data_IF_932362369699
#
_entry.id   IF_932362369699
#
_cell.length_a   1.000
_cell.length_b   1.000
_cell.length_c   1.000
_cell.angle_alpha   90.00
_cell.angle_beta   90.00
_cell.angle_gamma   90.00
#
_symmetry.space_group_name_H-M   'P 1'
#
loop_
_entity.id
_entity.type
_entity.pdbx_description
1 polymer ?
#
# COMPACT_ATOMS: atom_id res chain seq x y z
N UNK A 1 -28.43 -2.60 21.44
CA UNK A 1 -28.15 -3.57 20.71
C UNK A 1 -28.23 -2.73 18.93
N UNK A 2 -26.76 -2.55 18.40
CA UNK A 2 -26.75 -2.30 16.64
C UNK A 2 -27.08 -3.40 16.06
N UNK A 3 -27.95 -3.58 14.91
CA UNK A 3 -28.60 -4.39 14.33
C UNK A 3 -26.94 -4.53 13.30
N UNK A 4 -25.57 -4.20 12.97
CA UNK A 4 -24.68 -4.30 12.01
C UNK A 4 -23.79 -4.86 12.84
N UNK A 5 -23.34 -5.35 13.68
CA UNK A 5 -22.13 -6.38 14.52
C UNK A 5 -22.49 -7.55 14.59
N UNK A 6 -23.49 -8.60 13.94
CA UNK A 6 -23.74 -9.75 13.92
C UNK A 6 -22.89 -10.82 12.89
N UNK A 7 -22.04 -10.44 12.23
CA UNK A 7 -21.46 -10.99 11.15
C UNK A 7 -20.27 -11.31 11.62
N UNK A 8 -19.32 -10.86 12.66
CA UNK A 8 -18.28 -10.79 12.64
C UNK A 8 -17.76 -11.61 13.63
N UNK A 9 -16.59 -12.77 13.09
CA UNK A 9 -16.29 -13.93 13.65
C UNK A 9 -15.73 -13.89 15.29
N UNK A 10 -16.20 -14.60 15.86
CA UNK A 10 -15.89 -14.74 17.22
C UNK A 10 -15.18 -14.11 17.94
N UNK A 11 -13.48 -14.05 17.72
CA UNK A 11 -11.99 -14.23 17.65
C UNK A 11 -12.01 -12.79 17.25
N UNK A 12 -13.14 -11.83 16.00
CA UNK A 12 -12.32 -10.36 16.12
C UNK A 12 -13.68 -9.60 16.64
N UNK A 13 -13.84 -10.08 18.31
CA UNK A 13 -15.27 -9.49 18.95
C UNK A 13 -14.54 -9.52 20.66
N UNK A 14 -14.66 -8.70 21.18
CA UNK A 14 -14.01 -7.99 22.64
C UNK A 14 -15.54 -8.59 23.30
N UNK A 15 -14.51 -8.73 24.60
CA UNK A 15 -15.80 -8.75 26.04
C UNK A 15 -15.59 -6.88 26.37
N UNK A 16 -16.87 -6.74 27.41
CA UNK A 16 -16.63 -5.34 27.22
C UNK A 16 -15.45 -5.13 28.27
N UNK A 17 -14.99 -6.03 28.54
CA UNK A 17 -13.54 -6.15 29.76
C UNK A 17 -12.15 -5.62 28.91
N UNK A 18 -12.06 -6.48 27.66
CA UNK A 18 -11.13 -6.29 26.66
C UNK A 18 -11.54 -5.06 25.97
N UNK A 19 -12.72 -4.78 25.18
CA UNK A 19 -13.07 -3.36 24.82
C UNK A 19 -12.65 -2.43 25.84
N UNK A 20 -12.78 -1.92 27.00
CA UNK A 20 -12.03 -1.32 27.82
C UNK A 20 -10.81 -1.23 27.91
N UNK A 21 -9.91 -2.82 27.67
CA UNK A 21 -8.70 -2.35 28.25
C UNK A 21 -7.76 -1.65 26.38
N UNK A 22 -8.55 -2.10 25.68
CA UNK A 22 -8.57 -1.52 23.99
C UNK A 22 -8.54 0.26 24.34
N UNK A 23 -9.12 0.63 24.86
CA UNK A 23 -9.55 2.02 24.66
C UNK A 23 -8.62 2.78 25.24
N UNK A 24 -8.34 2.17 26.64
CA UNK A 24 -7.46 2.61 27.57
C UNK A 24 -6.19 3.00 26.89
N UNK A 25 -5.83 1.91 25.97
CA UNK A 25 -4.28 1.58 25.43
C UNK A 25 -4.79 2.52 24.32
N UNK A 26 -5.63 2.54 23.74
CA UNK A 26 -5.57 3.76 22.59
C UNK A 26 -5.19 5.03 22.75
N UNK A 27 -6.10 5.55 24.16
CA UNK A 27 -5.81 7.02 24.99
C UNK A 27 -4.07 6.81 25.09
N UNK A 28 -3.69 6.08 25.18
CA UNK A 28 -2.40 5.96 25.70
C UNK A 28 -0.56 5.75 24.57
N UNK A 29 -1.70 5.96 23.35
CA UNK A 29 -1.14 6.51 21.89
C UNK A 29 -0.50 5.03 21.36
N UNK A 30 -0.81 3.54 21.57
CA UNK A 30 -0.96 2.21 21.15
C UNK A 30 -0.81 2.28 19.72
N UNK A 31 -1.75 2.87 19.26
CA UNK A 31 -2.31 3.00 17.41
C UNK A 31 -2.03 4.22 16.79
N UNK A 32 -1.19 4.98 17.74
CA UNK A 32 -1.07 6.16 17.34
C UNK A 32 -0.08 6.03 15.84
N UNK A 33 -0.25 7.27 14.93
CA UNK A 33 0.75 6.79 13.43
C UNK A 33 2.32 7.09 13.77
N UNK A 34 2.80 6.04 13.44
CA UNK A 34 4.64 6.20 13.31
C UNK A 34 4.74 7.46 12.72
N UNK A 35 5.95 7.99 12.82
CA UNK A 35 6.64 9.22 12.90
C UNK A 35 6.54 9.17 11.27
N UNK A 36 6.71 7.92 10.24
CA UNK A 36 6.53 7.59 8.37
C UNK A 36 5.36 7.41 7.87
N UNK A 37 4.23 7.47 9.01
CA UNK A 37 2.87 7.18 8.93
C UNK A 37 2.56 8.74 8.77
N UNK A 38 3.20 9.54 9.73
CA UNK A 38 2.89 10.68 9.51
C UNK A 38 3.00 11.48 8.21
N UNK A 39 4.10 11.42 7.33
CA UNK A 39 4.64 11.42 6.11
C UNK A 39 3.21 11.21 5.11
N UNK A 40 2.36 10.00 4.86
CA UNK A 40 1.82 9.74 4.08
C UNK A 40 0.31 10.23 4.65
N UNK A 41 -0.16 10.45 5.99
CA UNK A 41 -1.04 11.41 6.47
C UNK A 41 -1.46 13.13 5.78
N UNK A 42 -0.44 13.15 6.04
CA UNK A 42 0.33 14.76 5.64
C UNK A 42 -0.21 14.79 3.89
N UNK A 43 -0.08 14.06 3.04
CA UNK A 43 0.26 13.80 2.00
C UNK A 43 -1.28 13.58 1.61
N UNK A 44 -2.13 13.00 2.02
CA UNK A 44 -3.75 12.50 2.32
C UNK A 44 -4.54 13.05 1.34
N UNK A 45 -4.85 14.56 1.53
CA UNK A 45 -5.21 15.16 0.55
C UNK A 45 -4.79 15.64 -0.84
N UNK A 46 -3.47 15.61 -0.82
CA UNK A 46 -2.95 15.73 -2.36
C UNK A 46 -3.40 14.72 -2.82
N UNK A 47 -2.81 13.29 -2.35
CA UNK A 47 -2.83 12.24 -3.13
C UNK A 47 -4.38 11.63 -3.68
N UNK A 48 -5.12 12.42 -2.58
CA UNK A 48 -6.53 12.16 -2.93
C UNK A 48 -7.26 13.14 -4.27
N UNK A 49 -6.58 14.23 -4.42
CA UNK A 49 -7.00 15.27 -5.16
C UNK A 49 -5.95 14.56 -6.80
N UNK A 50 -5.01 14.13 -6.95
CA UNK A 50 -4.72 13.30 -7.56
C UNK A 50 -5.06 11.78 -8.39
N UNK A 51 -6.30 11.45 -7.45
CA UNK A 51 -7.13 10.27 -7.42
C UNK A 51 -6.71 9.10 -6.69
N UNK A 52 -6.05 9.12 -5.81
CA UNK A 52 -5.47 8.08 -4.89
C UNK A 52 -6.21 8.12 -3.41
N UNK A 53 -6.88 7.21 -3.34
CA UNK A 53 -6.94 7.00 -1.45
C UNK A 53 -6.48 6.40 -0.92
N UNK A 54 -5.97 6.96 0.07
CA UNK A 54 -5.35 6.29 1.37
C UNK A 54 -6.17 5.52 2.07
N UNK A 55 -5.95 4.76 3.00
CA UNK A 55 -6.18 3.94 4.18
C UNK A 55 -7.02 4.65 5.22
N UNK A 56 -8.21 4.35 5.44
CA UNK A 56 -8.84 4.93 6.43
C UNK A 56 -8.19 6.06 7.38
N UNK A 57 -7.37 4.99 8.43
CA UNK A 57 -5.83 5.27 8.79
C UNK A 57 -5.15 6.72 8.63
N UNK A 58 -5.58 6.99 7.21
CA UNK A 58 -4.26 8.25 6.97
C UNK A 58 -5.05 9.00 6.41
N UNK A 59 -6.68 9.20 7.39
CA UNK A 59 -7.16 10.41 6.75
C UNK A 59 -6.95 11.36 8.37
N UNK A 60 -7.01 12.27 7.74
CA UNK A 60 -7.05 13.52 8.83
C UNK A 60 -8.12 13.69 9.82
N UNK A 61 -8.28 13.57 11.35
CA UNK A 61 -8.69 13.42 12.02
C UNK A 61 -9.69 11.99 11.80
N UNK A 62 -8.67 10.98 11.49
CA UNK A 62 -9.45 9.62 11.70
C UNK A 62 -9.64 9.32 12.82
N UNK A 63 -10.58 8.67 13.59
CA UNK A 63 -10.54 7.97 14.62
C UNK A 63 -10.38 6.49 14.69
N UNK A 64 -10.19 5.47 15.82
CA UNK A 64 -9.89 4.32 15.31
C UNK A 64 -11.19 2.95 15.40
N UNK A 65 -11.96 2.49 14.09
CA UNK A 65 -12.59 1.65 14.05
C UNK A 65 -13.22 0.83 15.34
N UNK A 66 -12.53 0.72 16.28
CA UNK A 66 -12.72 -0.41 17.38
C UNK A 66 -13.69 0.81 18.44
N UNK A 67 -13.31 1.73 18.23
CA UNK A 67 -13.92 2.81 20.16
C UNK A 67 -15.12 2.77 19.63
N UNK A 68 -15.94 3.35 20.52
CA UNK A 68 -17.07 2.73 20.70
C UNK A 68 -18.13 1.56 20.08
N UNK A 69 -17.18 0.69 20.06
CA UNK A 69 -17.66 -0.81 19.45
C UNK A 69 -16.93 -1.43 20.50
N UNK A 70 -17.72 -3.15 20.45
CA UNK A 70 -16.95 -4.44 20.77
C UNK A 70 -15.68 -5.08 19.67
N UNK A 71 -15.44 -4.58 18.60
CA UNK A 71 -14.20 -5.15 17.99
C UNK A 71 -12.64 -4.82 18.47
N UNK A 72 -12.31 -6.23 18.06
CA UNK A 72 -10.86 -6.38 18.52
C UNK A 72 -10.05 -5.95 17.58
N UNK A 73 -9.08 -4.57 18.57
CA UNK A 73 -8.55 -3.68 17.24
C UNK A 73 -7.24 -4.47 16.35
N UNK A 74 -7.07 -6.20 17.25
CA UNK A 74 -6.14 -6.53 16.43
C UNK A 74 -6.51 -7.30 15.08
N UNK A 75 -7.48 -7.40 14.88
CA UNK A 75 -8.67 -7.49 13.80
C UNK A 75 -8.96 -6.48 12.91
N UNK A 76 -8.83 -5.03 13.16
CA UNK A 76 -8.76 -3.90 12.39
C UNK A 76 -8.09 -3.37 11.43
N UNK A 77 -8.28 -3.36 10.23
CA UNK A 77 -7.63 -3.01 9.32
C UNK A 77 -6.45 -1.56 9.84
N UNK A 78 -7.42 -0.67 10.31
CA UNK A 78 -6.82 0.85 10.34
C UNK A 78 -6.19 0.44 11.84
N UNK A 79 -6.00 -0.52 12.29
CA UNK A 79 -4.85 -0.87 13.54
C UNK A 79 -3.40 -1.72 13.03
N UNK A 80 -3.47 -1.73 11.66
CA UNK A 80 -1.95 -2.53 10.86
C UNK A 80 -1.13 -0.79 10.70
N UNK A 81 0.09 -0.83 11.56
CA UNK A 81 1.06 -0.07 11.17
C UNK A 81 1.58 -0.30 9.70
N UNK A 82 2.53 0.50 8.92
CA UNK A 82 3.02 -0.05 7.98
C UNK A 82 4.57 -0.74 8.19
N UNK A 83 4.96 -1.10 7.08
CA UNK A 83 6.19 -2.23 7.63
C UNK A 83 7.22 -1.30 6.67
N UNK A 84 6.61 -0.71 5.94
CA UNK A 84 7.89 -0.33 5.02
C UNK A 84 7.40 1.67 5.00
N UNK A 85 8.56 2.43 5.86
CA UNK A 85 8.20 3.87 5.86
C UNK A 85 7.54 4.68 4.49
N UNK A 86 8.57 4.11 3.28
CA UNK A 86 8.79 4.71 1.81
C UNK A 86 7.45 4.05 0.90
N UNK A 87 6.60 3.27 1.56
CA UNK A 87 5.80 2.47 0.65
C UNK A 87 4.35 2.09 1.24
N UNK A 88 3.37 2.72 0.75
CA UNK A 88 1.62 2.63 0.65
C UNK A 88 1.01 1.84 -0.36
N UNK A 89 -0.17 1.52 0.40
CA UNK A 89 -1.39 1.28 -0.78
C UNK A 89 -1.96 2.00 -0.60
N UNK A 90 -2.73 1.98 -1.83
CA UNK A 90 -4.29 3.14 -2.03
C UNK A 90 -5.24 2.55 -3.00
N UNK A 91 -5.78 3.29 -2.72
CA UNK A 91 -7.65 3.11 -4.01
C UNK A 91 -7.39 3.94 -4.94
N UNK A 92 -7.06 3.48 -6.15
CA UNK A 92 -7.37 4.60 -7.17
C UNK A 92 -8.84 4.99 -8.01
N UNK A 93 -9.18 5.78 -7.70
CA UNK A 93 -10.83 6.64 -7.26
C UNK A 93 -11.40 5.99 -8.91
N UNK A 94 -10.40 6.00 -10.23
CA UNK A 94 -11.22 5.87 -11.36
C UNK A 94 -11.64 4.93 -11.45
N UNK A 95 -11.24 3.35 -10.63
CA UNK A 95 -11.67 2.46 -11.22
C UNK A 95 -11.67 1.69 -10.31
N UNK A 96 -11.43 2.17 -8.83
CA UNK A 96 -11.36 0.92 -7.38
C UNK A 96 -10.34 -0.07 -7.40
N UNK A 97 -9.39 0.38 -8.37
CA UNK A 97 -8.17 -0.47 -8.59
C UNK A 97 -7.09 -0.31 -7.18
N UNK A 98 -6.81 -1.09 -6.63
CA UNK A 98 -5.61 -1.01 -5.45
C UNK A 98 -4.09 -0.38 -6.15
N UNK A 99 -3.49 0.45 -5.95
CA UNK A 99 -2.41 0.76 -6.57
C UNK A 99 -1.11 0.13 -5.06
N UNK A 100 0.37 0.34 -5.96
CA UNK A 100 1.43 0.64 -4.69
C UNK A 100 1.64 2.21 -4.95
N UNK A 101 1.92 2.93 -3.88
CA UNK A 101 2.88 3.99 -3.85
C UNK A 101 4.36 4.21 -3.34
N UNK A 102 5.28 4.34 -3.87
CA UNK A 102 6.24 4.24 -3.73
C UNK A 102 7.19 6.01 -3.58
N UNK A 103 7.56 6.37 -2.26
CA UNK A 103 8.42 7.68 -2.23
C UNK A 103 9.85 7.15 -2.69
N UNK A 104 10.55 8.10 -3.68
CA UNK A 104 11.64 8.29 -4.09
C UNK A 104 12.25 9.51 -4.32
N UNK A 105 13.62 9.60 -3.68
CA UNK A 105 14.48 10.26 -4.46
C UNK A 105 15.00 10.93 -5.86
N UNK A 106 14.66 12.30 -6.50
CA UNK A 106 14.95 12.88 -7.57
C UNK A 106 16.36 12.31 -8.22
N UNK A 107 17.28 12.22 -7.23
CA UNK A 107 18.71 12.01 -7.08
C UNK A 107 19.21 10.46 -7.48
N UNK A 108 17.86 9.26 -7.56
CA UNK A 108 17.58 8.29 -8.04
C UNK A 108 17.25 8.18 -9.48
N UNK A 109 17.92 6.59 -9.83
CA UNK A 109 17.63 6.43 -11.25
C UNK A 109 16.56 6.07 -11.10
N UNK A 110 15.28 5.62 -10.24
CA UNK A 110 14.49 4.57 -9.89
C UNK A 110 13.04 5.41 -10.96
N UNK A 111 12.99 6.76 -11.24
CA UNK A 111 12.09 7.27 -12.07
C UNK A 111 12.26 7.50 -13.13
N UNK A 112 13.10 7.51 -14.07
CA UNK A 112 13.94 7.11 -15.13
C UNK A 112 14.22 5.72 -15.89
N UNK A 113 14.76 4.88 -14.89
CA UNK A 113 14.45 3.45 -15.00
C UNK A 113 12.81 2.84 -15.28
N UNK A 114 12.57 3.39 -14.38
CA UNK A 114 11.00 2.91 -14.19
C UNK A 114 10.23 3.10 -15.21
N UNK A 115 10.09 4.60 -15.70
CA UNK A 115 9.48 5.51 -16.95
C UNK A 115 9.54 4.76 -18.30
N UNK A 116 10.98 3.94 -18.37
CA UNK A 116 11.86 3.61 -19.75
C UNK A 116 11.19 2.33 -20.03
N UNK A 117 11.19 1.26 -18.38
CA UNK A 117 10.53 0.04 -18.55
C UNK A 117 8.86 0.20 -18.95
N UNK A 118 8.02 1.27 -18.59
CA UNK A 118 6.52 1.19 -19.01
C UNK A 118 6.07 2.10 -19.42
N UNK A 119 6.85 2.24 -20.75
CA UNK A 119 6.19 3.04 -21.91
C UNK A 119 5.78 2.39 -23.05
N UNK A 120 4.97 2.61 -23.75
CA UNK A 120 4.02 2.50 -24.46
C UNK A 120 4.36 1.04 -25.54
N UNK A 121 5.89 1.56 -25.83
CA UNK A 121 6.44 0.56 -27.18
C UNK A 121 6.97 -0.58 -26.16
N UNK A 122 6.79 -0.84 -24.63
CA UNK A 122 7.29 -2.13 -24.10
C UNK A 122 6.36 -2.85 -23.03
N UNK A 123 5.42 -1.61 -22.60
CA UNK A 123 4.66 -2.08 -21.73
C UNK A 123 3.67 -3.55 -22.19
N UNK A 124 3.54 -3.75 -22.93
CA UNK A 124 2.70 -5.09 -23.64
C UNK A 124 3.27 -6.01 -24.15
N UNK A 125 4.72 -5.64 -23.96
CA UNK A 125 5.88 -6.64 -24.41
C UNK A 125 5.88 -7.97 -23.42
N UNK A 126 5.55 -9.04 -23.86
CA UNK A 126 5.79 -10.47 -22.91
C UNK A 126 6.92 -10.93 -23.02
N UNK A 127 7.84 -10.31 -22.99
CA UNK A 127 9.27 -10.54 -21.90
C UNK A 127 9.34 -9.29 -21.53
N UNK A 128 8.52 -8.63 -21.43
CA UNK A 128 9.11 -7.26 -20.07
C UNK A 128 8.53 -7.40 -18.75
N UNK A 129 8.79 -8.35 -18.09
CA UNK A 129 8.47 -8.77 -16.56
C UNK A 129 8.68 -7.77 -15.60
N UNK A 130 8.90 -6.25 -15.60
CA UNK A 130 9.41 -4.99 -15.13
C UNK A 130 7.70 -4.54 -14.74
N UNK A 131 7.71 -4.05 -13.56
CA UNK A 131 6.42 -4.06 -12.80
C UNK A 131 6.15 -2.40 -13.22
N UNK A 132 5.13 -2.37 -13.90
CA UNK A 132 4.65 -0.98 -15.06
C UNK A 132 4.22 0.58 -13.53
N UNK A 133 4.88 1.46 -14.14
CA UNK A 133 4.78 2.51 -13.46
C UNK A 133 3.91 3.11 -14.17
N UNK A 134 2.49 3.52 -13.28
CA UNK A 134 1.20 4.19 -13.87
C UNK A 134 1.79 5.87 -14.06
N UNK A 135 2.67 6.21 -12.82
CA UNK A 135 2.34 7.93 -13.25
C UNK A 135 3.20 8.22 -12.05
N UNK A 136 3.92 9.48 -11.71
CA UNK A 136 4.63 9.74 -11.39
C UNK A 136 4.20 11.24 -10.71
N UNK A 137 4.22 11.57 -9.63
CA UNK A 137 3.55 12.53 -8.95
C UNK A 137 5.10 13.11 -8.11
N UNK A 138 4.97 14.44 -8.62
CA UNK A 138 6.01 15.80 -7.46
C UNK A 138 5.15 16.05 -5.89
N UNK A 139 6.11 15.65 -5.05
CA UNK A 139 5.68 15.83 -3.80
C UNK A 139 5.68 16.81 -3.31
N UNK A 140 4.10 17.52 -2.67
CA UNK A 140 3.54 18.04 -2.27
C UNK A 140 4.38 19.64 -1.17
N UNK A 141 5.30 18.35 -0.56
CA UNK A 141 6.08 19.46 0.26
C UNK A 141 7.57 19.62 0.44
N UNK A 142 8.04 18.48 -0.31
CA UNK A 142 9.61 17.89 -0.20
C UNK A 142 9.87 17.80 -2.07
N UNK A 143 10.38 19.18 -2.60
CA UNK A 143 10.79 19.27 -3.97
C UNK A 143 11.37 18.36 -4.31
N UNK A 144 12.63 17.53 -3.56
CA UNK A 144 13.89 16.50 -3.87
C UNK A 144 13.13 14.68 -4.12
N UNK A 145 11.57 14.97 -3.73
CA UNK A 145 11.50 13.42 -3.68
C UNK A 145 9.82 13.66 -4.53
N UNK A 146 9.86 12.20 -5.13
CA UNK A 146 8.19 12.31 -5.96
C UNK A 146 7.86 11.04 -5.08
N UNK A 147 6.39 10.80 -5.86
CA UNK A 147 5.65 9.59 -5.66
C UNK A 147 5.43 8.93 -6.49
N UNK A 148 5.85 7.43 -6.63
CA UNK A 148 5.66 6.91 -7.87
C UNK A 148 4.76 5.62 -7.67
N UNK A 149 3.59 6.00 -8.81
CA UNK A 149 2.32 5.23 -8.66
C UNK A 149 2.36 3.69 -9.67
N UNK A 150 2.50 2.84 -8.83
CA UNK A 150 2.77 1.15 -9.63
C UNK A 150 1.99 -0.02 -9.37
N UNK A 151 2.07 -0.74 -10.01
CA UNK A 151 1.33 -2.32 -9.72
C UNK A 151 1.42 -2.20 -8.51
N UNK A 152 0.36 -2.71 -7.40
CA UNK A 152 0.13 -3.55 -6.09
C UNK A 152 0.46 -4.94 -6.12
N UNK A 153 1.36 -5.26 -5.86
CA UNK A 153 2.02 -6.86 -5.80
C UNK A 153 2.27 -7.45 -4.63
N UNK A 154 2.35 -8.83 -4.35
CA UNK A 154 2.35 -9.25 -3.26
C UNK A 154 4.02 -9.66 -3.55
N UNK A 155 4.59 -10.38 -1.88
CA UNK A 155 5.65 -11.42 -2.25
C UNK A 155 5.78 -12.52 -3.04
N UNK A 156 6.82 -12.35 -3.83
CA UNK A 156 6.95 -13.81 -4.97
C UNK A 156 6.78 -15.47 -4.26
N UNK A 157 6.78 -14.87 -3.33
CA UNK A 157 6.97 -16.51 -2.60
C UNK A 157 5.70 -16.56 -1.71
N UNK A 158 4.67 -16.15 -1.47
CA UNK A 158 3.77 -15.89 -1.12
C UNK A 158 2.35 -16.54 -1.83
N UNK A 159 1.48 -17.20 -2.29
CA UNK A 159 1.91 -18.51 -1.87
C UNK A 159 3.07 -18.78 -2.62
N UNK A 160 4.01 -20.22 -1.46
CA UNK A 160 4.95 -21.09 -2.16
C UNK A 160 5.13 -21.67 -3.33
N UNK A 161 6.09 -21.35 -3.59
CA UNK A 161 6.60 -22.29 -5.15
C UNK A 161 6.55 -23.61 -4.63
N UNK A 162 5.18 -24.55 -5.40
CA UNK A 162 4.74 -25.65 -5.43
C UNK A 162 5.76 -26.51 -6.08
N UNK A 163 6.31 -26.87 -7.00
CA UNK A 163 6.49 -26.80 -8.01
C UNK A 163 8.18 -26.53 -8.91
N UNK A 164 8.99 -27.86 -9.27
CA UNK A 164 10.02 -27.19 -10.45
C UNK A 164 9.85 -26.22 -11.15
N UNK A 165 8.84 -26.75 -11.74
CA UNK A 165 8.34 -26.32 -13.21
C UNK A 165 7.90 -24.73 -12.68
N UNK A 166 7.37 -24.13 -11.89
CA UNK A 166 6.96 -22.55 -11.29
C UNK A 166 8.46 -22.04 -10.72
N UNK A 167 9.19 -22.50 -9.71
CA UNK A 167 10.54 -21.91 -9.84
C UNK A 167 11.67 -21.72 -11.24
N UNK A 168 11.49 -22.62 -12.45
CA UNK A 168 12.77 -22.51 -13.18
C UNK A 168 11.73 -20.87 -14.19
N UNK A 169 10.31 -21.69 -14.07
CA UNK A 169 9.33 -20.33 -14.33
C UNK A 169 10.25 -18.88 -13.94
N UNK A 170 9.72 -18.70 -13.16
CA UNK A 170 10.09 -17.29 -11.94
C UNK A 170 11.70 -17.24 -12.64
N UNK A 171 12.27 -18.05 -12.12
CA UNK A 171 14.00 -17.88 -13.22
C UNK A 171 14.13 -17.11 -14.13
N UNK A 172 13.58 -18.25 -15.38
CA UNK A 172 13.21 -17.33 -16.77
C UNK A 172 12.73 -15.93 -17.14
N UNK A 173 11.75 -15.93 -16.39
CA UNK A 173 11.00 -14.55 -16.14
C UNK A 173 11.69 -13.67 -15.61
N UNK A 174 12.78 -13.80 -14.26
CA UNK A 174 13.77 -12.88 -14.10
C UNK A 174 14.71 -12.42 -14.98
N UNK A 175 15.22 -13.31 -15.61
CA UNK A 175 16.26 -13.50 -16.61
C UNK A 175 16.02 -13.10 -17.73
N UNK A 176 14.69 -13.10 -18.37
CA UNK A 176 14.37 -12.41 -19.43
C UNK A 176 14.52 -10.97 -19.88
N UNK A 177 15.24 -10.72 -20.89
CA UNK A 177 15.78 -8.75 -21.12
C UNK A 177 14.83 -9.12 -22.35
N UNK A 178 14.16 -7.88 -22.54
CA UNK A 178 13.93 -7.18 -23.75
C UNK A 178 14.98 -6.76 -24.14
N UNK A 179 15.53 -7.26 -24.73
CA UNK A 179 16.53 -6.65 -26.32
C UNK A 179 15.36 -5.38 -26.51
N UNK A 180 15.34 -4.16 -26.54
CA UNK A 180 15.14 -2.99 -26.75
C UNK A 180 15.94 -2.69 -27.81
N UNK A 181 15.48 -2.83 -29.29
CA UNK A 181 16.21 -3.14 -30.00
C UNK A 181 16.84 -1.17 -30.48
N UNK A 182 17.54 -0.93 -30.03
CA UNK A 182 18.31 0.14 -30.22
C UNK A 182 18.52 0.67 -31.84
N UNK A 183 17.14 1.46 -32.10
CA UNK A 183 17.47 1.51 -33.39
C UNK A 183 16.70 3.31 -33.40
#
# INVERSE_FOLDING_TARGET
MNVGESNLPIYAVCSDEQAERFRKRTEEGHWDLLSYEVFWRERYNYLKSQGYLLRPRFRPGWTPSWLGTNRNPRYCEDSICSMLSEVIDATRLSDGTRVMLKTVSHLDNEIPIGRLLSRDEVADDPTNHCVPVYQVLQDPFEKSKAVIIMKYLRPFNDPELRTIGEAIDFVFQTLEVSLLSLV
#
